data_IF_907267023931
#
_entry.id   IF_907267023931
#
_cell.length_a   1.000
_cell.length_b   1.000
_cell.length_c   1.000
_cell.angle_alpha   90.00
_cell.angle_beta   90.00
_cell.angle_gamma   90.00
#
_symmetry.space_group_name_H-M   'P 1'
#
loop_
_entity.id
_entity.type
_entity.pdbx_description
1 polymer ?
#
# COMPACT_ATOMS: atom_id res chain seq x y z
N UNK A 1 -2.86 7.29 10.97
CA UNK A 1 -1.59 6.48 11.43
C UNK A 1 -1.95 4.89 11.08
N UNK A 2 -3.03 4.26 10.99
CA UNK A 2 -3.44 3.08 10.64
C UNK A 2 -3.45 2.98 9.13
N UNK A 3 -4.04 3.41 8.61
CA UNK A 3 -4.13 3.70 7.00
C UNK A 3 -2.85 3.34 6.19
N UNK A 4 -2.13 4.58 7.26
CA UNK A 4 -0.53 4.58 6.59
C UNK A 4 0.29 3.57 6.99
N UNK A 5 0.03 2.15 7.91
CA UNK A 5 1.08 1.79 8.17
C UNK A 5 0.56 0.56 7.33
N UNK A 6 -1.01 0.29 6.71
CA UNK A 6 -1.37 -0.59 5.94
C UNK A 6 -0.99 -0.30 4.70
N UNK A 7 -0.88 0.80 3.85
CA UNK A 7 -0.34 1.45 2.92
C UNK A 7 1.55 0.98 2.31
N UNK A 8 2.24 0.98 3.79
CA UNK A 8 3.57 0.74 3.66
C UNK A 8 3.78 -0.67 3.73
N UNK A 9 2.93 -1.25 4.49
CA UNK A 9 3.00 -3.11 4.11
C UNK A 9 2.60 -3.81 3.09
N UNK A 10 1.43 -3.05 2.42
CA UNK A 10 1.51 -3.55 1.16
C UNK A 10 2.62 -2.91 -0.04
N UNK A 11 3.03 -2.03 0.19
CA UNK A 11 4.08 -1.65 -0.41
C UNK A 11 5.07 -2.60 -0.12
N UNK A 12 5.36 -2.64 0.93
CA UNK A 12 6.44 -4.15 1.27
C UNK A 12 6.28 -5.28 1.09
N UNK A 13 5.20 -5.87 1.15
CA UNK A 13 4.64 -7.22 0.13
C UNK A 13 4.99 -6.94 -1.34
N UNK A 14 4.55 -6.04 -1.41
CA UNK A 14 4.91 -5.89 -3.50
C UNK A 14 6.25 -6.05 -3.89
N UNK A 15 7.26 -5.21 -2.81
CA UNK A 15 8.36 -5.30 -3.05
C UNK A 15 8.50 -6.94 -2.88
N UNK A 16 8.55 -7.49 -1.94
CA UNK A 16 9.46 -8.92 -1.56
C UNK A 16 8.56 -9.69 -2.69
N UNK A 17 7.12 -9.44 -3.15
CA UNK A 17 7.06 -10.80 -4.00
C UNK A 17 7.76 -10.72 -5.08
N UNK A 18 7.78 -9.10 -6.02
CA UNK A 18 8.75 -8.36 -7.18
C UNK A 18 10.15 -8.76 -6.75
N UNK A 19 10.51 -9.08 -5.98
CA UNK A 19 11.96 -10.13 -5.32
C UNK A 19 11.81 -11.07 -5.54
N UNK A 20 10.83 -11.63 -4.61
CA UNK A 20 11.31 -13.23 -4.64
C UNK A 20 10.78 -13.70 -6.25
N UNK A 21 9.56 -13.24 -6.97
CA UNK A 21 9.24 -13.29 -8.31
C UNK A 21 10.66 -13.14 -9.42
N UNK A 22 11.48 -11.89 -9.34
CA UNK A 22 13.04 -11.91 -9.94
C UNK A 22 14.16 -12.68 -9.95
N UNK A 23 14.32 -13.08 -8.31
CA UNK A 23 15.33 -14.09 -8.31
C UNK A 23 15.29 -15.09 -9.14
N UNK A 24 16.42 -15.54 -9.95
CA UNK A 24 16.82 -16.84 -10.38
C UNK A 24 16.78 -17.95 -9.83
N UNK A 25 16.49 -18.68 -9.57
CA UNK A 25 16.25 -19.76 -8.55
C UNK A 25 17.28 -20.52 -9.04
N UNK A 26 17.67 -20.49 -10.15
CA UNK A 26 18.79 -21.63 -11.07
C UNK A 26 20.22 -21.32 -10.48
N UNK A 27 20.40 -20.64 -9.39
CA UNK A 27 21.78 -20.53 -8.39
C UNK A 27 21.82 -21.73 -7.14
N UNK A 28 20.49 -22.14 -7.41
CA UNK A 28 20.60 -23.20 -6.57
C UNK A 28 21.14 -24.67 -7.24
N UNK A 29 20.88 -24.66 -8.35
CA UNK A 29 21.06 -26.11 -9.36
C UNK A 29 22.53 -25.63 -9.51
N UNK A 30 23.42 -25.09 -9.60
CA UNK A 30 24.63 -24.65 -9.59
C UNK A 30 25.21 -24.28 -8.37
N UNK A 31 25.25 -24.14 -6.93
CA UNK A 31 25.75 -23.06 -6.13
C UNK A 31 26.07 -23.99 -5.16
N UNK A 32 27.26 -23.82 -4.22
CA UNK A 32 28.01 -24.45 -3.11
C UNK A 32 26.87 -24.64 -2.17
N UNK A 33 27.25 -25.90 -1.65
CA UNK A 33 26.58 -26.33 -0.79
C UNK A 33 26.45 -25.24 0.56
N UNK A 34 25.11 -24.81 0.90
CA UNK A 34 25.44 -24.05 2.62
C UNK A 34 26.20 -23.55 3.48
N UNK A 35 27.06 -24.92 3.78
CA UNK A 35 27.73 -25.46 4.14
C UNK A 35 29.33 -24.89 3.62
N UNK A 36 29.57 -25.18 2.25
CA UNK A 36 31.06 -24.85 1.91
C UNK A 36 30.40 -23.08 1.85
N UNK A 37 29.82 -22.19 1.26
CA UNK A 37 29.77 -20.56 1.44
C UNK A 37 29.85 -20.48 2.85
N UNK A 38 29.19 -21.22 4.13
CA UNK A 38 30.01 -20.77 5.43
C UNK A 38 31.37 -20.57 6.14
N UNK A 39 32.01 -22.15 5.21
CA UNK A 39 33.56 -22.36 5.64
C UNK A 39 34.44 -21.22 4.37
N UNK A 40 34.02 -20.51 3.62
CA UNK A 40 34.53 -19.56 2.89
C UNK A 40 34.11 -18.03 3.58
N UNK A 41 33.10 -17.80 4.23
CA UNK A 41 32.74 -16.80 5.07
C UNK A 41 33.56 -16.84 6.16
N UNK A 42 34.06 -18.08 6.56
CA UNK A 42 34.70 -18.37 7.89
C UNK A 42 36.33 -18.14 8.19
N UNK A 43 36.53 -18.56 6.75
CA UNK A 43 38.04 -18.63 6.02
C UNK A 43 38.90 -17.72 6.49
N UNK A 44 39.88 -17.82 7.81
CA UNK A 44 40.75 -16.76 8.50
C UNK A 44 42.09 -16.41 7.21
N UNK A 45 42.13 -17.32 5.92
CA UNK A 45 43.39 -17.13 5.39
C UNK A 45 42.73 -16.41 4.53
N UNK A 46 41.58 -15.81 4.17
CA UNK A 46 40.76 -14.90 3.41
C UNK A 46 40.25 -13.56 4.15
N UNK A 47 40.50 -13.45 5.51
CA UNK A 47 40.57 -12.45 6.34
C UNK A 47 41.83 -12.12 6.35
N UNK A 48 42.34 -11.51 5.34
CA UNK A 48 43.87 -11.07 5.32
C UNK A 48 43.70 -9.74 6.19
N UNK A 49 45.31 -10.24 7.49
CA UNK A 49 45.12 -9.10 8.62
C UNK A 49 46.02 -8.07 8.09
N UNK A 50 45.85 -7.44 7.41
CA UNK A 50 46.48 -6.18 6.86
C UNK A 50 46.53 -5.08 5.51
N UNK A 51 45.67 -5.90 4.45
CA UNK A 51 45.22 -4.99 3.77
C UNK A 51 43.85 -4.32 4.15
N UNK A 52 43.54 -3.07 4.18
CA UNK A 52 42.60 -2.01 4.33
C UNK A 52 41.92 -2.91 3.67
N UNK A 53 40.40 -3.06 4.79
CA UNK A 53 39.30 -3.74 3.58
C UNK A 53 38.75 -2.63 2.86
N UNK A 54 39.08 -2.63 1.78
CA UNK A 54 38.33 -1.58 0.71
C UNK A 54 36.71 -1.52 0.66
N UNK A 55 36.16 -0.87 0.99
CA UNK A 55 34.91 -0.18 0.94
C UNK A 55 34.29 -0.60 -0.23
N UNK A 56 33.24 -1.26 -0.83
CA UNK A 56 32.56 -1.51 -1.72
C UNK A 56 32.46 0.31 -2.60
N UNK A 57 32.54 1.18 -2.08
CA UNK A 57 32.11 2.33 -2.25
C UNK A 57 33.80 3.13 -2.70
N UNK A 58 34.72 2.87 -2.32
CA UNK A 58 36.08 2.70 -2.54
C UNK A 58 36.34 2.27 -3.68
N UNK A 59 36.33 0.84 -3.84
CA UNK A 59 36.44 0.12 -4.60
C UNK A 59 35.32 0.54 -6.49
N UNK A 60 34.57 1.21 -6.17
CA UNK A 60 33.48 2.08 -7.03
C UNK A 60 34.19 3.41 -7.33
N UNK A 61 34.66 3.80 -6.47
CA UNK A 61 35.59 5.38 -6.55
C UNK A 61 36.44 5.12 -7.02
N UNK A 62 37.39 4.25 -7.26
CA UNK A 62 39.08 3.76 -7.69
C UNK A 62 38.54 3.36 -9.40
N UNK A 63 37.64 2.52 -9.45
CA UNK A 63 37.37 1.82 -10.30
C UNK A 63 36.85 3.10 -11.63
N UNK A 64 35.94 4.21 -11.26
CA UNK A 64 35.56 5.66 -11.93
C UNK A 64 36.91 6.28 -11.89
N UNK A 65 38.03 6.33 -10.93
CA UNK A 65 39.19 6.98 -11.32
C UNK A 65 40.06 6.71 -12.18
N UNK A 66 40.47 5.35 -12.10
CA UNK A 66 40.65 4.62 -13.16
C UNK A 66 39.72 4.75 -15.06
N UNK A 67 38.59 4.85 -14.95
CA UNK A 67 37.81 5.25 -15.92
C UNK A 67 38.42 6.61 -16.32
N UNK A 68 38.67 7.68 -15.52
CA UNK A 68 39.03 8.79 -15.79
C UNK A 68 40.20 9.28 -15.77
N UNK A 69 41.00 8.26 -16.32
CA UNK A 69 42.29 8.62 -16.54
C UNK A 69 42.66 8.46 -17.86
N UNK A 70 43.62 9.16 -18.77
CA UNK A 70 43.87 9.51 -20.07
C UNK A 70 44.52 8.76 -20.18
N UNK A 71 45.08 7.58 -19.43
CA UNK A 71 45.93 6.37 -19.81
C UNK A 71 45.56 5.14 -20.16
N UNK A 72 44.40 4.86 -20.90
CA UNK A 72 43.56 4.36 -21.62
C UNK A 72 44.25 3.80 -22.88
N UNK A 73 45.17 2.82 -23.10
CA UNK A 73 45.77 2.54 -24.04
C UNK A 73 44.09 1.86 -25.09
N UNK A 74 44.14 2.28 -26.50
CA UNK A 74 43.40 2.16 -26.86
C UNK A 74 43.54 0.68 -26.99
N UNK A 75 42.32 -0.18 -26.91
CA UNK A 75 42.25 -1.87 -26.98
C UNK A 75 41.70 -2.02 -28.51
N UNK A 76 42.80 -2.39 -29.63
CA UNK A 76 41.79 -2.61 -30.76
C UNK A 76 40.78 -3.16 -30.75
N UNK A 77 40.01 -2.58 -31.23
CA UNK A 77 37.97 -3.84 -30.85
C UNK A 77 38.90 -5.43 -31.98
N UNK A 78 38.68 -6.18 -30.81
CA UNK A 78 38.60 -7.22 -31.20
C UNK A 78 37.38 -7.66 -32.69
N UNK A 79 37.83 -8.98 -32.88
CA UNK A 79 37.03 -8.80 -34.73
C UNK A 79 35.89 -9.79 -33.82
N UNK A 80 34.64 -9.02 -34.72
CA UNK A 80 33.24 -9.76 -34.14
C UNK A 80 33.10 -11.34 -34.53
N UNK A 81 33.18 -11.81 -33.08
CA UNK A 81 33.13 -13.10 -32.92
C UNK A 81 31.85 -13.86 -33.82
N UNK A 82 32.40 -14.95 -34.51
CA UNK A 82 31.05 -15.46 -35.23
C UNK A 82 30.05 -15.40 -34.36
N UNK A 83 28.75 -15.52 -34.36
CA UNK A 83 27.82 -16.13 -33.73
C UNK A 83 27.68 -17.38 -33.69
N UNK A 84 27.85 -17.88 -32.26
CA UNK A 84 27.44 -19.77 -32.25
C UNK A 84 25.85 -19.81 -31.94
N UNK A 85 25.42 -20.64 -32.62
CA UNK A 85 23.77 -20.87 -32.04
C UNK A 85 23.62 -21.37 -30.73
N UNK A 86 22.58 -21.23 -29.83
CA UNK A 86 22.62 -21.63 -28.77
C UNK A 86 22.29 -22.78 -28.45
N UNK A 87 22.49 -23.80 -27.45
CA UNK A 87 22.34 -24.84 -27.76
C UNK A 87 20.80 -25.81 -27.90
N UNK A 88 20.50 -26.16 -28.47
CA UNK A 88 18.44 -26.34 -29.29
C UNK A 88 18.09 -27.05 -27.52
N UNK A 89 18.51 -27.77 -26.72
CA UNK A 89 18.19 -28.34 -25.91
C UNK A 89 17.91 -27.02 -24.94
N UNK A 90 18.96 -26.40 -24.30
CA UNK A 90 18.34 -24.91 -24.02
C UNK A 90 17.91 -24.45 -24.13
N UNK A 91 17.95 -23.96 -25.23
CA UNK A 91 16.71 -23.03 -26.36
C UNK A 91 14.54 -23.49 -25.64
N UNK A 92 15.04 -24.78 -25.81
CA UNK A 92 13.75 -25.95 -25.48
C UNK A 92 13.50 -25.50 -23.85
N UNK A 93 14.34 -25.82 -22.76
CA UNK A 93 14.59 -25.50 -21.91
C UNK A 93 13.86 -23.98 -21.35
N UNK A 94 14.28 -22.56 -21.94
CA UNK A 94 14.06 -21.85 -21.47
C UNK A 94 12.92 -21.11 -22.10
N UNK A 95 11.89 -21.81 -23.06
CA UNK A 95 10.77 -21.15 -23.69
C UNK A 95 10.05 -22.09 -22.95
N UNK A 96 9.75 -23.36 -22.39
CA UNK A 96 8.63 -23.62 -21.15
C UNK A 96 8.66 -22.71 -19.72
N UNK A 97 10.12 -22.55 -19.48
CA UNK A 97 10.40 -21.68 -18.34
C UNK A 97 9.62 -20.24 -18.37
N UNK A 98 9.63 -19.62 -19.40
CA UNK A 98 9.33 -18.40 -19.77
C UNK A 98 7.70 -18.42 -19.72
N UNK A 99 7.02 -19.71 -20.29
CA UNK A 99 6.08 -19.67 -20.56
C UNK A 99 5.01 -20.19 -19.03
N UNK A 100 5.84 -21.13 -18.17
CA UNK A 100 4.85 -21.46 -16.72
C UNK A 100 5.17 -19.80 -16.41
N UNK A 101 6.08 -19.11 -15.98
CA UNK A 101 6.49 -18.21 -15.51
C UNK A 101 6.00 -17.11 -15.65
N UNK A 102 5.55 -16.72 -17.24
CA UNK A 102 4.69 -15.70 -17.37
C UNK A 102 3.32 -16.16 -16.96
N UNK A 103 2.65 -17.47 -17.17
CA UNK A 103 1.60 -18.15 -17.11
C UNK A 103 1.22 -17.58 -15.60
N UNK A 104 1.96 -18.42 -14.22
CA UNK A 104 1.86 -17.93 -13.51
C UNK A 104 1.88 -16.66 -12.81
N UNK A 105 2.97 -15.50 -13.55
CA UNK A 105 2.73 -14.26 -13.34
C UNK A 105 1.85 -13.68 -13.80
N UNK A 106 0.94 -13.42 -15.10
CA UNK A 106 0.05 -12.91 -14.93
C UNK A 106 -1.14 -13.61 -14.59
N UNK A 107 -1.89 -14.70 -14.09
CA UNK A 107 -2.79 -15.40 -13.38
C UNK A 107 -2.53 -14.80 -11.83
N UNK A 108 -1.43 -14.49 -11.45
CA UNK A 108 -1.41 -13.89 -9.55
C UNK A 108 -1.52 -12.33 -9.99
N UNK A 109 -1.31 -11.88 -11.23
CA UNK A 109 -1.17 -10.36 -11.10
C UNK A 109 -2.92 -9.88 -11.25
N UNK A 110 -3.33 -10.96 -12.32
CA UNK A 110 -5.11 -10.66 -12.26
C UNK A 110 -5.73 -11.39 -11.30
N UNK A 111 -5.60 -12.25 -10.52
CA UNK A 111 -6.39 -12.44 -9.35
C UNK A 111 -5.77 -11.66 -8.19
N UNK A 112 -4.54 -10.69 -7.65
CA UNK A 112 -4.27 -10.02 -6.79
C UNK A 112 -5.10 -8.56 -7.14
N UNK A 113 -5.81 -8.45 -8.67
CA UNK A 113 -6.65 -6.98 -8.73
C UNK A 113 -7.59 -7.33 -8.08
N UNK A 114 -8.43 -8.71 -8.42
CA UNK A 114 -9.80 -9.48 -8.56
C UNK A 114 -9.87 -9.09 -6.47
N UNK A 115 -8.80 -9.84 -6.22
CA UNK A 115 -8.94 -9.88 -4.44
C UNK A 115 -8.89 -8.83 -3.84
N UNK A 116 -7.99 -7.58 -4.81
CA UNK A 116 -7.88 -6.27 -3.89
C UNK A 116 -9.21 -5.50 -4.03
N UNK A 117 -9.95 -6.07 -5.14
CA UNK A 117 -11.57 -5.07 -5.52
C UNK A 117 -12.03 -5.86 -4.26
N UNK A 118 -12.31 -7.06 -4.60
CA UNK A 118 -13.02 -7.65 -2.88
C UNK A 118 -13.04 -7.02 -1.79
N UNK A 119 -11.39 -6.71 -1.54
CA UNK A 119 -11.08 -6.63 -0.30
C UNK A 119 -12.08 -5.19 -0.33
N UNK A 120 -11.55 -4.24 -0.51
CA UNK A 120 -11.91 -2.59 -1.27
C UNK A 120 -13.46 -2.41 -1.23
N UNK A 121 -14.51 -3.47 -1.90
CA UNK A 121 -15.51 -3.65 -1.40
C UNK A 121 -16.05 -3.72 -0.09
N UNK A 122 -15.89 -4.76 0.93
CA UNK A 122 -15.79 -5.00 1.65
C UNK A 122 -15.16 -3.75 2.89
N UNK A 123 -14.18 -2.95 2.64
CA UNK A 123 -13.84 -1.97 3.41
C UNK A 123 -15.30 -0.92 3.66
N UNK A 124 -14.93 -0.51 4.74
CA UNK A 124 -15.92 0.26 5.37
C UNK A 124 -15.98 1.43 5.21
N UNK A 125 -17.21 2.38 3.62
CA UNK A 125 -16.94 3.16 3.38
C UNK A 125 -17.85 3.77 4.53
N UNK A 126 -17.36 5.27 5.35
CA UNK A 126 -17.82 5.69 6.23
C UNK A 126 -19.05 5.33 6.69
N UNK A 127 -19.66 5.37 7.23
CA UNK A 127 -21.47 5.32 7.83
C UNK A 127 -22.11 6.61 7.82
N UNK A 128 -22.51 7.47 6.47
CA UNK A 128 -23.18 8.58 6.27
C UNK A 128 -24.51 7.89 5.75
N UNK A 129 -25.49 7.58 6.81
CA UNK A 129 -26.75 6.37 6.68
C UNK A 129 -27.50 7.02 7.56
N UNK A 130 -28.57 6.07 7.64
CA UNK A 130 -29.94 5.72 8.64
C UNK A 130 -29.07 5.52 10.01
N UNK A 131 -29.39 6.88 10.36
CA UNK A 131 -28.87 6.86 12.04
C UNK A 131 -27.83 7.49 12.55
N UNK A 132 -26.72 8.26 11.42
CA UNK A 132 -25.62 8.75 11.23
C UNK A 132 -26.09 10.04 12.27
N UNK A 133 -25.23 10.64 12.97
CA UNK A 133 -25.26 12.11 13.83
C UNK A 133 -24.73 13.36 12.96
N UNK A 134 -26.15 14.15 12.82
CA UNK A 134 -26.30 14.77 11.72
C UNK A 134 -25.95 16.09 12.42
N UNK A 135 -25.35 17.08 11.87
CA UNK A 135 -25.59 18.61 12.72
C UNK A 135 -25.79 19.36 11.83
N UNK A 136 -27.25 19.96 12.57
CA UNK A 136 -28.25 20.77 11.92
C UNK A 136 -28.42 22.23 12.00
N UNK A 137 -27.35 22.14 12.68
CA UNK A 137 -27.55 23.95 12.73
C UNK A 137 -27.01 24.78 14.20
N UNK A 138 -27.04 26.09 14.72
CA UNK A 138 -27.06 26.71 15.72
C UNK A 138 -28.74 26.50 16.35
N UNK A 139 -29.00 26.33 17.93
CA UNK A 139 -30.20 26.44 18.38
C UNK A 139 -31.20 27.72 18.18
N UNK A 140 -30.51 28.67 17.93
CA UNK A 140 -30.88 30.32 17.90
C UNK A 140 -31.23 30.61 16.70
N UNK A 141 -30.44 30.46 15.83
CA UNK A 141 -30.49 30.35 14.27
C UNK A 141 -31.75 29.54 13.48
N UNK A 142 -31.96 28.09 14.24
CA UNK A 142 -33.52 27.48 13.77
C UNK A 142 -34.22 28.07 14.23
N UNK A 143 -34.40 28.11 15.54
CA UNK A 143 -35.46 29.29 15.86
C UNK A 143 -35.86 30.14 15.13
N UNK A 144 -35.00 31.30 15.24
CA UNK A 144 -35.64 32.18 13.89
C UNK A 144 -35.98 31.91 12.92
N UNK A 145 -35.16 30.53 11.74
CA UNK A 145 -35.45 30.43 10.71
C UNK A 145 -37.02 29.74 10.94
N UNK A 146 -37.53 28.76 11.79
CA UNK A 146 -38.73 28.06 12.32
C UNK A 146 -39.42 29.28 12.25
N UNK A 147 -39.28 30.39 12.67
CA UNK A 147 -40.52 31.14 12.67
C UNK A 147 -40.50 32.13 11.57
N UNK A 148 -39.76 32.27 11.35
CA UNK A 148 -39.49 32.99 9.64
C UNK A 148 -40.01 31.87 8.65
N UNK A 149 -40.40 30.91 8.56
CA UNK A 149 -41.12 29.98 7.84
C UNK A 149 -41.96 29.26 7.93
N UNK A 150 -43.22 30.34 9.10
CA UNK A 150 -44.03 29.53 9.54
C UNK A 150 -44.57 28.39 10.15
N UNK A 151 -43.35 28.52 11.06
CA UNK A 151 -43.07 26.85 11.79
C UNK A 151 -42.39 25.80 11.61
N UNK A 152 -42.09 25.77 10.61
CA UNK A 152 -41.98 24.90 9.86
C UNK A 152 -40.30 24.77 8.90
N UNK A 153 -39.36 24.04 9.21
CA UNK A 153 -38.19 24.12 8.61
C UNK A 153 -38.03 23.30 7.45
N UNK A 154 -37.29 22.88 6.58
CA UNK A 154 -37.43 21.92 5.44
C UNK A 154 -35.43 21.54 5.65
N UNK A 155 -34.80 20.71 6.26
CA UNK A 155 -33.07 20.40 6.23
C UNK A 155 -32.86 18.73 5.28
N UNK A 156 -32.47 19.60 4.08
CA UNK A 156 -32.38 18.81 2.95
C UNK A 156 -31.58 17.36 3.51
N UNK A 157 -30.40 17.82 4.65
CA UNK A 157 -29.39 16.83 4.73
C UNK A 157 -29.68 15.39 5.67
N UNK A 158 -30.96 15.86 6.50
CA UNK A 158 -31.81 14.87 7.19
C UNK A 158 -33.10 14.71 6.72
N UNK A 159 -33.75 14.98 5.46
CA UNK A 159 -34.72 14.72 4.61
C UNK A 159 -35.99 15.15 5.94
N UNK A 160 -35.78 15.95 6.65
CA UNK A 160 -36.40 16.42 7.88
C UNK A 160 -36.79 17.61 7.63
N UNK A 161 -38.22 17.72 8.36
CA UNK A 161 -38.95 19.08 8.50
C UNK A 161 -38.78 19.25 10.30
N UNK A 162 -38.59 20.28 11.08
CA UNK A 162 -38.06 20.89 12.00
C UNK A 162 -39.08 21.81 12.10
N UNK A 163 -39.97 21.45 13.66
CA UNK A 163 -40.77 22.45 14.07
C UNK A 163 -40.32 22.91 15.96
N UNK A 164 -40.81 24.07 15.91
CA UNK A 164 -40.88 24.44 17.43
C UNK A 164 -41.45 23.78 18.65
N UNK A 165 -40.98 22.88 19.28
CA UNK A 165 -41.86 22.54 20.50
C UNK A 165 -43.03 23.30 21.32
N UNK A 166 -44.56 23.06 21.38
CA UNK A 166 -45.47 24.19 22.22
C UNK A 166 -44.83 24.00 23.74
N UNK A 167 -44.55 25.11 24.49
CA UNK A 167 -44.16 25.41 25.31
C UNK A 167 -45.10 24.89 26.65
N UNK A 168 -46.13 24.97 25.97
CA UNK A 168 -47.74 24.83 26.99
C UNK A 168 -47.98 22.58 27.19
N UNK A 169 -46.91 22.49 26.28
CA UNK A 169 -47.11 20.78 26.07
C UNK A 169 -46.37 19.83 26.75
N UNK A 170 -45.64 20.34 27.56
CA UNK A 170 -44.06 19.82 28.50
C UNK A 170 -44.44 19.31 29.31
N UNK A 171 -45.80 19.44 29.90
CA UNK A 171 -46.39 18.57 31.14
C UNK A 171 -47.53 17.22 30.70
N UNK A 172 -47.82 17.26 29.22
CA UNK A 172 -48.00 15.70 29.50
C UNK A 172 -47.42 14.93 28.75
N UNK A 173 -45.74 15.78 28.13
CA UNK A 173 -44.77 14.79 27.51
C UNK A 173 -43.92 13.92 28.27
N UNK A 174 -44.42 14.87 30.01
CA UNK A 174 -43.41 14.13 31.15
C UNK A 174 -44.05 12.78 31.43
N UNK A 175 -45.02 12.41 31.22
CA UNK A 175 -45.76 11.09 31.34
C UNK A 175 -45.40 9.80 30.37
N UNK A 176 -44.46 10.40 29.18
CA UNK A 176 -44.40 9.36 27.86
C UNK A 176 -42.92 9.41 27.19
N UNK A 177 -42.23 10.77 27.65
CA UNK A 177 -40.89 10.62 27.22
C UNK A 177 -40.08 10.50 28.19
N UNK A 178 -38.83 10.36 27.82
CA UNK A 178 -37.54 9.84 28.67
C UNK A 178 -36.51 11.27 28.93
N UNK A 179 -36.34 11.25 30.32
CA UNK A 179 -35.21 12.35 30.55
C UNK A 179 -34.52 13.32 29.64
N UNK A 180 -33.70 13.03 28.44
CA UNK A 180 -32.92 13.73 27.69
C UNK A 180 -34.53 14.32 26.39
N UNK A 181 -35.35 13.82 26.23
CA UNK A 181 -35.97 14.30 25.22
C UNK A 181 -36.92 15.45 25.96
N UNK A 182 -37.12 15.25 27.40
CA UNK A 182 -38.05 16.50 28.24
C UNK A 182 -36.42 17.64 27.99
N UNK A 183 -35.86 17.14 28.13
CA UNK A 183 -35.02 18.33 28.60
C UNK A 183 -34.95 19.01 27.21
N UNK A 184 -34.88 18.81 26.00
CA UNK A 184 -35.38 19.21 24.37
C UNK A 184 -37.05 20.18 24.19
N UNK A 185 -37.41 19.38 24.45
CA UNK A 185 -39.12 19.79 24.94
C UNK A 185 -39.14 21.14 26.02
N UNK A 186 -38.49 20.82 27.31
CA UNK A 186 -38.80 22.03 27.49
C UNK A 186 -37.53 23.46 27.53
N UNK A 187 -36.54 23.37 26.62
CA UNK A 187 -36.13 24.46 25.29
C UNK A 187 -36.82 24.77 24.02
N UNK A 188 -37.71 23.92 23.99
CA UNK A 188 -38.57 24.43 22.64
C UNK A 188 -38.12 23.87 21.60
N UNK A 189 -37.72 22.52 21.46
CA UNK A 189 -37.20 21.64 20.43
C UNK A 189 -37.56 20.49 20.58
#
# INVERSE_FOLDING_TARGET
MGIVIAVILLIVLSVVVLVGASKRRDRSAAGLSREARRRDAANPALSDGGATVQTGREVEAAAATARAGTDVVPVPSAPPEPFVAPDPVAVGVSRRQFFNRSLVGMMGFGLSGFGGASIAFLWPQGVSGFGAKLKVGNLVELLADIESNNGFLYKPEGRMWLTAYPNGAVEKARAMYSAPELAGMTAGV
#
